data_IF_023941493086
#
_entry.id   IF_023941493086
#
_cell.length_a   1.000
_cell.length_b   1.000
_cell.length_c   1.000
_cell.angle_alpha   90.00
_cell.angle_beta   90.00
_cell.angle_gamma   90.00
#
_symmetry.space_group_name_H-M   'P 1'
#
loop_
_entity.id
_entity.type
_entity.pdbx_description
1 polymer ?
#
# COMPACT_ATOMS: atom_id res chain seq x y z
N UNK A 1 15.28 27.45 -17.84
CA UNK A 1 14.63 26.15 -16.94
C UNK A 1 14.30 26.02 -15.46
N UNK A 2 13.13 26.01 -15.30
CA UNK A 2 12.73 25.81 -13.63
C UNK A 2 12.65 24.70 -13.16
N UNK A 3 13.21 24.48 -11.99
CA UNK A 3 13.76 22.94 -11.12
C UNK A 3 12.16 22.75 -10.91
N UNK A 4 12.05 22.06 -10.78
CA UNK A 4 10.22 21.17 -10.20
C UNK A 4 10.70 21.17 -8.98
N UNK A 5 10.19 21.20 -8.35
CA UNK A 5 10.19 21.39 -7.21
C UNK A 5 9.54 20.11 -6.21
N UNK A 6 10.50 19.31 -5.50
CA UNK A 6 9.97 18.06 -5.11
C UNK A 6 9.68 18.58 -3.78
N UNK A 7 7.97 17.90 -4.25
CA UNK A 7 6.73 18.39 -3.01
C UNK A 7 7.12 17.05 -2.05
N UNK A 8 7.97 17.82 -1.02
CA UNK A 8 8.05 16.70 0.27
C UNK A 8 6.98 16.94 1.24
N UNK A 9 5.71 16.33 0.80
CA UNK A 9 4.55 16.40 1.58
C UNK A 9 4.41 15.78 3.24
N UNK A 10 4.34 16.97 4.25
CA UNK A 10 4.33 16.54 5.56
C UNK A 10 3.72 15.88 5.77
N UNK A 11 3.76 14.81 6.84
CA UNK A 11 2.74 13.82 6.70
C UNK A 11 1.45 13.94 7.56
N UNK A 12 1.15 15.32 7.98
CA UNK A 12 0.19 15.70 8.24
C UNK A 12 -1.18 16.87 7.11
N UNK A 13 -0.50 16.48 6.05
CA UNK A 13 -1.51 16.98 4.84
C UNK A 13 -1.75 15.69 3.67
N UNK A 14 -0.80 14.67 4.53
CA UNK A 14 -1.85 13.61 3.42
C UNK A 14 -2.77 13.36 4.30
N UNK A 15 -4.15 13.27 3.90
CA UNK A 15 -5.18 12.25 4.51
C UNK A 15 -4.39 11.34 5.76
N UNK A 16 -5.42 10.57 6.57
CA UNK A 16 -4.95 10.10 7.46
C UNK A 16 -4.41 8.65 7.08
N UNK A 17 -2.69 8.35 7.67
CA UNK A 17 -2.45 7.28 6.97
C UNK A 17 -2.97 6.08 7.36
N UNK A 18 -3.34 5.64 6.37
CA UNK A 18 -4.58 4.06 6.62
C UNK A 18 -3.54 2.97 6.69
N UNK A 19 -2.98 3.12 6.04
CA UNK A 19 -1.30 1.84 6.38
C UNK A 19 -0.25 3.07 6.56
N UNK A 20 1.04 2.05 7.04
CA UNK A 20 2.27 2.68 7.38
C UNK A 20 3.16 1.47 7.47
N UNK A 21 4.26 1.27 6.51
CA UNK A 21 5.34 0.51 6.78
C UNK A 21 6.71 1.06 7.30
N UNK A 22 7.41 0.96 8.02
CA UNK A 22 8.12 1.08 9.13
C UNK A 22 9.47 0.10 9.47
N UNK A 23 10.99 0.95 9.48
CA UNK A 23 11.45 0.08 10.00
C UNK A 23 12.00 0.20 11.17
N UNK A 24 12.55 -0.80 12.06
CA UNK A 24 13.28 -0.42 13.51
C UNK A 24 13.33 0.52 13.84
N UNK A 25 13.74 0.93 13.23
CA UNK A 25 14.45 2.59 13.20
C UNK A 25 13.09 3.86 13.74
N UNK A 26 12.07 3.42 13.12
CA UNK A 26 10.97 3.96 13.21
C UNK A 26 10.81 4.67 11.69
N UNK A 27 11.65 4.31 10.71
CA UNK A 27 12.17 5.00 9.42
C UNK A 27 10.50 4.53 8.85
N UNK A 28 9.75 5.53 8.04
CA UNK A 28 9.07 5.18 6.90
C UNK A 28 9.37 4.86 5.67
N UNK A 29 9.16 3.60 5.91
CA UNK A 29 9.68 2.86 4.01
C UNK A 29 8.70 2.91 2.91
N UNK A 30 6.93 3.42 3.67
CA UNK A 30 5.77 3.63 2.70
C UNK A 30 4.60 3.59 3.73
N UNK A 31 3.64 3.84 3.11
CA UNK A 31 2.05 4.04 3.60
C UNK A 31 1.38 4.26 2.27
N UNK A 32 0.16 4.28 3.03
CA UNK A 32 -0.86 4.41 2.21
C UNK A 32 -1.80 5.27 2.65
N UNK A 33 -2.61 6.33 1.77
CA UNK A 33 -3.30 7.36 1.86
C UNK A 33 -4.50 7.49 1.21
N UNK A 34 -5.71 8.02 1.55
CA UNK A 34 -6.63 8.21 1.03
C UNK A 34 -6.93 9.10 0.92
N UNK A 35 -7.15 9.78 -1.16
CA UNK A 35 -7.19 10.94 -1.34
C UNK A 35 -8.00 11.31 -2.54
N UNK A 36 -8.73 11.90 -2.69
CA UNK A 36 -9.49 12.32 -4.08
C UNK A 36 -10.28 11.20 -4.33
N UNK A 37 -10.87 10.35 -3.23
CA UNK A 37 -11.39 8.79 -4.17
C UNK A 37 -10.74 7.91 -4.25
N UNK A 38 -9.33 7.61 -4.03
CA UNK A 38 -7.93 6.86 -4.27
C UNK A 38 -7.09 6.75 -3.19
N UNK A 39 -7.11 5.51 -3.06
CA UNK A 39 -5.69 4.82 -2.98
C UNK A 39 -4.55 5.27 -3.43
N UNK A 40 -3.88 6.04 -2.50
CA UNK A 40 -2.35 6.85 -2.95
C UNK A 40 -1.23 5.82 -1.93
N UNK A 41 -0.24 5.25 -3.04
CA UNK A 41 0.34 4.41 -2.03
C UNK A 41 2.06 5.08 -2.31
N UNK A 42 2.04 5.57 -1.31
CA UNK A 42 3.49 6.31 -1.07
C UNK A 42 4.92 5.35 -0.43
N UNK A 43 5.82 5.31 -0.93
CA UNK A 43 7.45 5.20 -1.14
C UNK A 43 8.19 5.69 -0.21
N UNK A 44 8.91 5.79 0.13
CA UNK A 44 9.92 6.57 0.97
C UNK A 44 9.65 8.63 1.12
N UNK A 45 8.34 8.66 1.76
CA UNK A 45 7.67 9.70 1.37
C UNK A 45 7.50 10.43 -0.47
N UNK A 46 7.26 9.79 -1.43
CA UNK A 46 7.45 9.58 -2.92
C UNK A 46 5.73 9.11 -2.95
N UNK A 47 5.13 9.55 -4.17
CA UNK A 47 4.12 8.97 -4.54
C UNK A 47 4.49 7.85 -5.31
N UNK A 48 4.11 6.25 -5.07
CA UNK A 48 4.93 5.26 -6.05
C UNK A 48 3.22 5.01 -7.29
N UNK A 49 2.34 5.11 -6.87
CA UNK A 49 1.36 4.81 -7.57
C UNK A 49 -0.52 4.96 -6.86
N UNK A 50 -1.16 5.30 -7.65
CA UNK A 50 -2.53 5.55 -7.08
C UNK A 50 -3.64 4.11 -7.58
N UNK A 51 -4.85 3.67 -6.91
CA UNK A 51 -5.40 2.79 -7.05
C UNK A 51 -6.89 2.95 -6.37
N UNK A 52 -7.98 2.79 -7.16
CA UNK A 52 -8.96 2.57 -6.85
C UNK A 52 -9.81 1.61 -5.57
N UNK A 53 -8.67 0.46 -5.73
CA UNK A 53 -8.78 -0.96 -4.89
C UNK A 53 -7.92 -0.44 -3.19
N UNK A 54 -8.95 -0.41 -2.55
CA UNK A 54 -8.17 -0.45 -1.18
C UNK A 54 -6.89 -2.04 -1.05
N UNK A 55 -7.94 -3.06 -1.40
CA UNK A 55 -7.18 -4.10 -1.16
C UNK A 55 -5.80 -4.10 -1.78
N UNK A 56 -6.03 -3.58 -3.46
CA UNK A 56 -4.92 -3.93 -4.12
C UNK A 56 -3.39 -3.57 -3.66
N UNK A 57 -4.03 -1.83 -2.95
CA UNK A 57 -2.38 -1.21 -2.55
C UNK A 57 -2.09 -2.02 -1.28
N UNK A 58 -3.20 -2.29 -0.33
CA UNK A 58 -2.52 -3.08 0.83
C UNK A 58 -1.80 -4.10 0.60
N UNK A 59 -2.10 -5.27 -0.24
CA UNK A 59 -1.31 -6.08 -0.50
C UNK A 59 -0.24 -6.06 -1.07
N UNK A 60 0.32 -4.78 -1.94
CA UNK A 60 1.56 -3.99 -2.70
C UNK A 60 2.22 -4.04 -1.57
N UNK A 61 1.77 -3.38 -0.28
CA UNK A 61 2.54 -2.52 0.70
C UNK A 61 3.14 -4.01 1.89
N UNK A 62 1.67 -5.08 1.75
CA UNK A 62 2.18 -6.73 2.49
C UNK A 62 3.57 -6.85 1.67
N UNK A 63 3.55 -7.17 0.43
CA UNK A 63 4.64 -7.88 -0.59
C UNK A 63 5.74 -7.34 -0.58
N UNK A 64 5.90 -5.40 0.02
CA UNK A 64 7.41 -4.74 -0.23
C UNK A 64 7.66 -5.21 1.56
N UNK A 65 6.68 -5.40 2.31
CA UNK A 65 6.91 -6.03 3.90
C UNK A 65 7.68 -6.99 3.58
N UNK A 66 6.52 -7.96 3.20
CA UNK A 66 7.57 -9.21 2.88
C UNK A 66 8.79 -9.72 2.56
N UNK A 67 9.19 -9.31 1.32
CA UNK A 67 9.85 -8.80 0.47
C UNK A 67 11.52 -8.20 1.15
N UNK A 68 11.36 -6.89 2.01
CA UNK A 68 12.17 -6.47 2.95
C UNK A 68 12.64 -7.85 3.93
N UNK A 69 11.75 -8.25 4.54
CA UNK A 69 11.71 -9.17 5.73
C UNK A 69 12.75 -10.25 5.23
N UNK A 70 12.32 -11.09 3.80
CA UNK A 70 13.28 -11.87 3.24
C UNK A 70 14.69 -11.37 3.01
N UNK A 71 15.04 -10.14 2.75
CA UNK A 71 16.19 -9.15 2.44
C UNK A 71 16.68 -9.02 4.34
N UNK A 72 16.46 -9.79 5.18
CA UNK A 72 16.60 -9.96 6.66
C UNK A 72 16.56 -8.48 7.17
N UNK A 73 15.60 -7.59 6.42
CA UNK A 73 14.90 -6.21 7.16
C UNK A 73 13.63 -6.42 8.07
N UNK A 74 13.90 -6.06 9.50
CA UNK A 74 13.25 -5.92 10.27
C UNK A 74 11.71 -5.10 9.66
N UNK A 75 10.93 -4.90 9.60
CA UNK A 75 9.82 -4.02 9.40
C UNK A 75 8.25 -4.23 10.01
N UNK A 76 8.11 -3.19 10.23
CA UNK A 76 6.67 -3.14 11.36
C UNK A 76 5.26 -2.76 9.92
N UNK A 77 4.83 -2.91 9.96
CA UNK A 77 3.59 -2.95 8.85
C UNK A 77 1.96 -2.82 9.76
N UNK A 78 1.76 -1.28 9.82
CA UNK A 78 0.58 -1.00 10.50
C UNK A 78 -0.14 -0.36 9.80
N UNK A 79 -1.34 -0.79 9.77
CA UNK A 79 -2.82 -0.35 9.22
C UNK A 79 -4.24 0.12 9.57
N UNK A 80 -5.04 0.46 8.96
CA UNK A 80 -5.84 1.55 9.64
C UNK A 80 -6.86 0.23 9.69
N UNK A 81 -7.94 0.49 10.48
CA UNK A 81 -9.37 -0.26 10.25
C UNK A 81 -10.33 -0.12 9.33
N UNK A 82 -9.79 1.05 8.96
CA UNK A 82 -10.71 1.49 7.65
C UNK A 82 -10.22 1.17 6.30
N UNK A 83 -8.42 0.92 6.26
CA UNK A 83 -8.20 0.23 5.22
C UNK A 83 -8.36 -1.55 4.98
N UNK A 84 -8.69 -1.81 6.44
CA UNK A 84 -8.82 -3.43 6.52
C UNK A 84 -10.09 -3.38 6.63
N UNK A 85 -11.52 -2.55 6.39
CA UNK A 85 -12.45 -2.58 6.06
C UNK A 85 -13.05 -2.54 5.13
N UNK A 86 -12.07 -2.01 3.98
CA UNK A 86 -12.61 -1.49 2.85
C UNK A 86 -12.18 -2.45 1.68
N UNK A 87 -11.27 -3.25 2.61
CA UNK A 87 -10.63 -4.56 2.11
C UNK A 87 -11.09 -5.90 1.64
N UNK A 88 -11.73 -5.53 3.16
CA UNK A 88 -12.97 -6.93 3.71
C UNK A 88 -14.16 -6.92 2.80
N UNK A 89 -14.71 -5.35 2.51
CA UNK A 89 -15.92 -5.31 1.66
C UNK A 89 -15.62 -5.58 0.46
N UNK A 90 -14.67 -5.80 -0.46
CA UNK A 90 -14.26 -5.77 -1.42
C UNK A 90 -14.53 -7.66 -1.93
N UNK A 91 -14.00 -8.09 -0.65
CA UNK A 91 -13.90 -9.42 -0.75
C UNK A 91 -15.08 -9.65 -0.74
N UNK A 92 -16.23 -9.02 0.60
CA UNK A 92 -17.29 -9.76 0.45
C UNK A 92 -18.29 -9.15 -1.28
N UNK A 93 -18.05 -8.25 -1.47
CA UNK A 93 -18.16 -7.78 -2.76
C UNK A 93 -18.64 -9.36 -3.84
N UNK A 94 -17.10 -9.36 -3.99
CA UNK A 94 -16.92 -10.57 -4.98
C UNK A 94 -17.05 -12.01 -4.24
N UNK A 95 -18.30 -11.87 -3.30
CA UNK A 95 -18.45 -13.45 -2.93
C UNK A 95 -17.50 -14.02 -2.21
N UNK A 96 -16.19 -13.68 -1.78
CA UNK A 96 -14.82 -14.50 -1.52
C UNK A 96 -14.91 -14.34 0.15
N UNK A 97 -14.08 -14.59 1.08
CA UNK A 97 -13.49 -14.89 1.80
C UNK A 97 -12.34 -13.97 1.83
N UNK A 98 -12.23 -13.19 3.32
CA UNK A 98 -10.79 -12.32 3.27
C UNK A 98 -9.43 -13.30 2.57
N UNK A 99 -9.01 -14.66 3.47
CA UNK A 99 -8.21 -15.47 2.80
C UNK A 99 -8.06 -15.30 0.92
N UNK A 100 -9.16 -16.23 0.40
CA UNK A 100 -9.73 -16.27 -0.62
C UNK A 100 -9.15 -14.87 -1.37
N UNK A 101 -10.01 -13.87 -1.22
CA UNK A 101 -9.52 -12.74 -1.68
C UNK A 101 -8.02 -11.99 -1.61
N UNK A 102 -7.17 -12.70 -0.56
CA UNK A 102 -5.73 -12.26 -0.02
C UNK A 102 -5.03 -13.02 -1.46
N UNK A 103 -5.49 -14.75 -1.66
CA UNK A 103 -4.81 -15.58 -2.35
C UNK A 103 -5.14 -15.28 -4.28
N UNK A 104 -6.45 -14.48 -4.73
CA UNK A 104 -6.79 -14.24 -5.63
C UNK A 104 -5.70 -13.27 -6.26
N UNK A 105 -5.50 -11.83 -4.83
CA UNK A 105 -4.85 -10.70 -5.23
C UNK A 105 -3.46 -10.79 -5.39
N UNK A 106 -3.10 -11.93 -4.30
CA UNK A 106 -1.78 -12.38 -4.33
C UNK A 106 -0.99 -12.41 -6.45
N UNK A 107 -2.14 -13.98 -6.30
CA UNK A 107 -2.00 -14.58 -7.62
C UNK A 107 -2.29 -13.36 -9.16
N UNK A 108 -3.00 -12.16 -8.87
CA UNK A 108 -3.72 -11.35 -9.93
C UNK A 108 -2.21 -10.57 -10.09
N UNK A 109 -1.33 -10.32 -8.89
CA UNK A 109 -0.38 -9.14 -8.79
C UNK A 109 1.02 -10.10 -9.31
N UNK A 110 1.06 -11.27 -9.09
CA UNK A 110 1.98 -12.22 -10.23
C UNK A 110 2.28 -12.33 -11.99
N UNK A 111 0.47 -12.10 -11.91
CA UNK A 111 0.01 -11.74 -13.29
C UNK A 111 0.35 -10.65 -14.09
N UNK A 112 0.09 -9.20 -13.23
CA UNK A 112 0.22 -8.20 -13.41
C UNK A 112 1.70 -7.62 -13.18
N UNK A 113 2.77 -8.14 -12.33
CA UNK A 113 4.47 -8.22 -12.69
C UNK A 113 4.96 -8.74 -13.75
N UNK A 114 4.37 -9.80 -14.56
CA UNK A 114 4.52 -10.19 -15.68
C UNK A 114 3.68 -9.78 -16.86
N UNK A 115 2.87 -8.61 -16.69
CA UNK A 115 2.60 -7.83 -18.26
C UNK A 115 3.03 -6.18 -18.43
N UNK A 116 4.15 -5.98 -17.34
CA UNK A 116 4.89 -4.86 -17.89
C UNK A 116 6.25 -5.18 -17.85
N UNK A 117 6.40 -5.71 -19.25
CA UNK A 117 7.89 -5.31 -20.44
C UNK A 117 7.32 -4.91 -21.79
#
# INVERSE_FOLDING_TARGET
MPKRPTRTIASDKLGEPHAQLRDPDGKLLGGIVFKDNEWVLGLDGKIAGTSHSAAHVLAILKRAAALLRGEGREVDLVFSATLRAAAHQEAADQGLGFEAFQDQLAAQMQAKADTTD
#
